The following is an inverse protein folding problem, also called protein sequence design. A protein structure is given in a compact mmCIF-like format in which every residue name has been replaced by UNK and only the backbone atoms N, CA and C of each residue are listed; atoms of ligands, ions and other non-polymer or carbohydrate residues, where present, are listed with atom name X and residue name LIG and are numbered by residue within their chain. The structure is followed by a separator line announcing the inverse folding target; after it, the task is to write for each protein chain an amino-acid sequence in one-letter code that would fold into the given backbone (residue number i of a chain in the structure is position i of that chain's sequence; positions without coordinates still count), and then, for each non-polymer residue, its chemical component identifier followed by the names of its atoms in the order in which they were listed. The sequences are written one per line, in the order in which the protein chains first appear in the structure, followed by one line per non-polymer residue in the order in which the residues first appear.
data_IF_639388608217
#
_entry.id   IF_639388608217
#
_cell.length_a   1.000
_cell.length_b   1.000
_cell.length_c   1.000
_cell.angle_alpha   90.00
_cell.angle_beta   90.00
_cell.angle_gamma   90.00
#
_symmetry.space_group_name_H-M   'P 1'
#
loop_
_entity.id
_entity.type
_entity.pdbx_description
1 polymer ?
#
# COMPACT_ATOMS: atom_id res chain seq x y z
N UNK A 1 4.83 11.77 -14.69
CA UNK A 1 3.56 10.59 -14.55
C UNK A 1 4.06 9.13 -14.43
N UNK A 2 4.70 8.61 -15.04
CA UNK A 2 4.83 7.23 -15.13
C UNK A 2 5.19 6.47 -13.48
N UNK A 3 6.04 7.27 -12.94
CA UNK A 3 6.19 7.19 -11.25
C UNK A 3 5.33 7.15 -10.91
N UNK A 4 4.08 7.80 -10.74
CA UNK A 4 3.14 7.63 -10.03
C UNK A 4 1.87 6.86 -10.21
N UNK A 5 2.15 5.93 -11.71
CA UNK A 5 1.04 5.00 -11.91
C UNK A 5 1.53 3.77 -11.33
N UNK A 6 3.32 3.94 -11.57
CA UNK A 6 3.84 2.35 -10.80
C UNK A 6 3.21 2.52 -9.23
N UNK A 7 3.43 3.49 -8.44
CA UNK A 7 3.33 3.72 -7.32
C UNK A 7 1.58 3.30 -7.01
N UNK A 8 0.67 3.70 -8.25
CA UNK A 8 -0.53 3.37 -7.84
C UNK A 8 -1.21 1.96 -8.02
N UNK A 9 -0.28 1.26 -9.09
CA UNK A 9 -0.16 -0.57 -9.50
C UNK A 9 0.27 -0.89 -7.74
N UNK A 10 1.11 -0.66 -7.40
CA UNK A 10 1.93 -0.99 -6.45
C UNK A 10 1.26 -1.40 -4.92
N UNK A 11 0.54 -0.36 -4.78
CA UNK A 11 -0.77 0.13 -3.56
C UNK A 11 -1.68 -0.85 -3.69
N UNK A 12 -2.32 -0.93 -5.04
CA UNK A 12 -3.29 -1.96 -5.85
C UNK A 12 -3.17 -3.73 -5.16
N UNK A 13 -1.92 -3.84 -5.45
CA UNK A 13 -1.33 -5.28 -5.58
C UNK A 13 -1.10 -5.13 -3.25
N UNK A 14 -0.70 -4.50 -3.19
CA UNK A 14 -0.25 -4.59 -1.46
C UNK A 14 -1.72 -4.69 -0.60
N UNK A 15 -2.47 -3.71 -1.55
CA UNK A 15 -4.06 -3.61 -0.75
C UNK A 15 -4.93 -5.16 -0.56
N UNK A 16 -4.71 -5.49 -2.24
CA UNK A 16 -5.36 -7.13 -2.38
C UNK A 16 -4.70 -7.95 -1.75
N UNK A 17 -3.10 -8.06 -1.63
CA UNK A 17 -2.43 -8.99 -0.49
C UNK A 17 -2.86 -8.82 0.92
N UNK A 18 -2.97 -7.63 1.51
CA UNK A 18 -3.55 -6.88 2.85
C UNK A 18 -4.74 -7.71 3.50
N UNK A 19 -5.98 -7.48 2.13
CA UNK A 19 -6.94 -8.13 2.40
C UNK A 19 -7.14 -9.16 2.54
N UNK A 20 -6.39 -10.10 1.63
CA UNK A 20 -6.25 -11.63 2.15
C UNK A 20 -5.58 -12.16 2.47
N UNK A 21 -4.27 -11.53 3.23
CA UNK A 21 -3.91 -11.80 4.98
C UNK A 21 -4.73 -11.72 5.55
N UNK A 22 -5.74 -10.76 6.37
CA UNK A 22 -5.98 -10.07 6.66
C UNK A 22 -7.76 -11.43 6.78
N UNK A 23 -7.91 -11.95 5.84
CA UNK A 23 -9.34 -12.64 5.74
C UNK A 23 -8.64 -14.19 6.49
N UNK A 24 -7.17 -14.69 6.10
CA UNK A 24 -7.18 -15.71 6.64
C UNK A 24 -6.29 -15.87 7.60
N UNK A 25 -6.02 -15.12 8.36
CA UNK A 25 -5.18 -14.71 9.65
C UNK A 25 -5.46 -14.26 10.64
N UNK A 26 -6.47 -13.25 10.20
CA UNK A 26 -7.39 -11.95 10.94
C UNK A 26 -6.56 -10.79 11.20
N UNK A 27 -7.43 -9.23 10.73
CA UNK A 27 -6.90 -8.01 11.15
C UNK A 27 -5.87 -7.71 11.97
N UNK A 28 -5.89 -8.52 13.28
CA UNK A 28 -4.73 -8.33 14.13
C UNK A 28 -3.46 -9.08 14.16
N UNK A 29 -3.21 -10.20 13.08
CA UNK A 29 -2.38 -10.91 12.64
C UNK A 29 -1.22 -9.77 12.56
N UNK A 30 0.19 -10.04 13.39
CA UNK A 30 1.62 -9.71 13.02
C UNK A 30 1.59 -9.28 11.59
N UNK A 31 1.57 -10.05 10.61
CA UNK A 31 1.63 -10.44 9.15
C UNK A 31 0.88 -9.02 8.91
N UNK A 32 -0.57 -9.12 9.00
CA UNK A 32 -1.11 -8.14 8.54
C UNK A 32 -0.66 -6.62 9.19
N UNK A 33 -0.41 -6.52 10.13
CA UNK A 33 -0.03 -5.16 10.82
C UNK A 33 1.43 -4.68 10.34
N UNK A 34 1.96 -5.46 9.78
CA UNK A 34 3.04 -5.24 8.60
C UNK A 34 2.87 -4.76 7.54
N UNK A 35 2.33 -5.94 7.15
CA UNK A 35 1.70 -5.55 5.37
C UNK A 35 1.37 -3.74 5.43
N UNK A 36 0.23 -3.27 6.41
CA UNK A 36 -0.79 -2.43 6.84
C UNK A 36 0.75 -1.11 6.67
N UNK A 37 1.50 -1.21 7.13
CA UNK A 37 2.60 -0.50 7.21
C UNK A 37 3.15 -0.17 6.33
N UNK A 38 3.50 -1.21 5.58
CA UNK A 38 4.04 -1.23 4.11
C UNK A 38 3.07 -0.44 3.00
N UNK A 39 1.82 -0.67 3.45
CA UNK A 39 0.61 -0.21 2.59
C UNK A 39 0.44 1.55 2.71
N UNK A 40 1.13 1.72 4.04
CA UNK A 40 0.72 3.40 4.83
C UNK A 40 2.46 3.79 4.03
N UNK A 41 3.10 3.28 4.14
CA UNK A 41 4.32 4.16 3.23
C UNK A 41 4.42 4.23 2.08
N UNK A 42 3.86 3.33 1.26
CA UNK A 42 3.50 3.67 -0.44
C UNK A 42 2.29 4.40 -0.39
N UNK A 43 1.42 4.77 0.27
CA UNK A 43 0.80 5.76 0.34
C UNK A 43 1.30 7.42 0.39
N UNK A 44 1.72 7.74 1.45
CA UNK A 44 2.80 8.40 1.50
C UNK A 44 3.72 8.71 0.65
N UNK A 45 4.53 8.23 -0.35
CA UNK A 45 5.04 8.09 -1.59
C UNK A 45 4.72 8.75 -2.42
N UNK A 46 2.97 8.15 -2.59
CA UNK A 46 2.24 8.61 -3.82
C UNK A 46 1.90 10.11 -3.51
N UNK A 47 1.41 10.12 -2.20
CA UNK A 47 0.88 11.77 -1.75
C UNK A 47 1.61 12.60 -2.08
N UNK A 48 3.38 12.10 -1.68
CA UNK A 48 4.63 13.10 -1.90
C UNK A 48 5.07 13.47 -3.18
N UNK A 49 4.66 12.09 -4.28
CA UNK A 49 4.67 12.14 -5.87
C UNK A 49 3.78 13.43 -6.27
N UNK A 50 2.53 12.67 -5.84
CA UNK A 50 1.48 13.95 -6.30
C UNK A 50 1.90 15.24 -6.12
N UNK A 51 2.30 15.71 -5.11
CA UNK A 51 2.52 17.12 -4.34
C UNK A 51 3.71 17.61 -5.05
N UNK A 52 4.83 16.77 -5.83
CA UNK A 52 5.47 17.69 -6.88
C UNK A 52 5.44 17.38 -7.82
N UNK A 53 4.40 16.75 -8.29
CA UNK A 53 3.84 16.81 -10.04
C UNK A 53 3.25 18.93 -10.18
N UNK A 54 2.67 19.25 -9.16
CA UNK A 54 1.73 20.45 -9.02
C UNK A 54 2.86 21.47 -9.18
#
# INVERSE_FOLDING_TARGET
MRAVNELREKIEAVRAELNTLAKQVGAMAKEVLLKSQELDELLNEYNRALKKGE
#
